data_IF_858515018010
#
_entry.id   IF_858515018010
#
_cell.length_a   1.000
_cell.length_b   1.000
_cell.length_c   1.000
_cell.angle_alpha   90.00
_cell.angle_beta   90.00
_cell.angle_gamma   90.00
#
_symmetry.space_group_name_H-M   'P 1'
#
loop_
_entity.id
_entity.type
_entity.pdbx_description
1 polymer ?
#
# COMPACT_ATOMS: atom_id res chain seq x y z
N UNK A 1 -18.74 -3.63 25.46
CA UNK A 1 -17.58 -2.62 25.65
C UNK A 1 -16.08 -3.73 25.63
N UNK A 2 -15.80 -4.40 26.84
CA UNK A 2 -14.55 -4.77 27.05
C UNK A 2 -14.17 -5.39 26.25
N UNK A 3 -14.66 -6.43 25.42
CA UNK A 3 -14.30 -7.17 23.99
C UNK A 3 -13.70 -6.38 22.66
N UNK A 4 -14.47 -5.48 22.96
CA UNK A 4 -14.20 -4.63 21.35
C UNK A 4 -12.81 -3.75 22.13
N UNK A 5 -12.74 -3.35 23.23
CA UNK A 5 -11.81 -2.75 23.53
C UNK A 5 -10.27 -4.00 23.63
N UNK A 6 -10.42 -5.15 23.89
CA UNK A 6 -9.09 -5.37 23.77
C UNK A 6 -8.92 -5.88 22.37
N UNK A 7 -9.93 -6.05 21.50
CA UNK A 7 -9.67 -6.31 19.80
C UNK A 7 -9.07 -5.12 19.57
N UNK A 8 -9.30 -3.74 19.38
CA UNK A 8 -8.46 -3.24 19.23
C UNK A 8 -7.23 -2.56 19.78
N UNK A 9 -7.02 -3.02 21.05
CA UNK A 9 -5.31 -3.06 21.56
C UNK A 9 -4.61 -4.30 20.78
N UNK A 10 -5.28 -5.37 20.67
CA UNK A 10 -4.91 -6.66 19.83
C UNK A 10 -4.21 -6.12 18.60
N UNK A 11 -5.05 -5.27 17.60
CA UNK A 11 -5.29 -4.95 15.89
C UNK A 11 -4.04 -3.77 16.52
N UNK A 12 -3.88 -3.02 17.28
CA UNK A 12 -2.33 -1.82 17.40
C UNK A 12 -1.25 -2.74 17.54
N UNK A 13 -1.31 -3.75 18.15
CA UNK A 13 0.07 -4.48 18.47
C UNK A 13 0.60 -5.20 17.31
N UNK A 14 -0.81 -5.70 16.68
CA UNK A 14 -0.44 -6.70 15.73
C UNK A 14 0.27 -5.51 14.55
N UNK A 15 -0.54 -4.14 14.23
CA UNK A 15 -0.02 -3.69 13.38
C UNK A 15 1.75 -3.29 13.56
N UNK A 16 1.83 -2.72 15.26
CA UNK A 16 3.26 -2.29 15.43
C UNK A 16 4.25 -3.48 15.29
N UNK A 17 4.22 -4.45 15.62
CA UNK A 17 4.57 -5.75 15.45
C UNK A 17 5.11 -6.01 13.94
N UNK A 18 4.10 -6.11 13.01
CA UNK A 18 4.52 -6.14 11.79
C UNK A 18 5.18 -5.07 11.38
N UNK A 19 4.83 -3.77 11.72
CA UNK A 19 6.13 -2.52 11.09
C UNK A 19 7.25 -2.91 11.75
N UNK A 20 7.66 -3.43 12.93
CA UNK A 20 8.86 -3.91 13.61
C UNK A 20 9.23 -5.07 12.53
N UNK A 21 8.54 -5.94 12.18
CA UNK A 21 9.06 -7.19 11.43
C UNK A 21 10.01 -6.50 10.19
N UNK A 22 9.27 -5.84 9.53
CA UNK A 22 9.58 -5.20 8.13
C UNK A 22 10.75 -4.10 7.94
N UNK A 23 10.99 -3.60 9.38
CA UNK A 23 11.96 -3.09 9.82
C UNK A 23 13.62 -3.81 9.58
N UNK A 24 13.25 -5.03 10.14
CA UNK A 24 14.14 -6.16 10.88
C UNK A 24 14.51 -6.77 9.59
N UNK A 25 13.70 -7.03 8.62
CA UNK A 25 13.51 -7.50 7.02
C UNK A 25 15.03 -6.64 6.32
N UNK A 26 14.76 -5.01 6.64
CA UNK A 26 15.10 -4.43 5.12
C UNK A 26 16.59 -4.16 6.19
N UNK A 27 17.15 -4.27 7.13
CA UNK A 27 18.49 -4.20 8.03
C UNK A 27 18.75 -5.17 7.92
N UNK A 28 18.29 -6.41 7.93
CA UNK A 28 19.00 -7.97 7.44
C UNK A 28 18.94 -8.23 6.04
N UNK A 29 18.22 -7.37 5.43
CA UNK A 29 19.20 -7.46 3.72
C UNK A 29 20.16 -6.80 3.39
N UNK A 30 20.31 -5.10 3.97
CA UNK A 30 21.37 -4.34 4.15
C UNK A 30 23.06 -5.60 4.99
N UNK A 31 22.36 -5.52 5.83
CA UNK A 31 23.55 -6.45 6.64
C UNK A 31 24.09 -8.01 5.78
N UNK A 32 23.79 -8.36 5.14
CA UNK A 32 23.52 -9.65 4.37
C UNK A 32 24.39 -9.32 3.04
N UNK A 33 23.95 -7.86 2.24
CA UNK A 33 24.37 -7.26 1.17
C UNK A 33 26.47 -7.03 1.77
N UNK A 34 26.09 -6.43 2.75
CA UNK A 34 27.60 -6.00 3.49
C UNK A 34 28.47 -7.03 3.70
N UNK A 35 27.75 -8.22 4.08
CA UNK A 35 28.59 -9.53 4.92
C UNK A 35 29.22 -9.63 3.16
N UNK A 36 28.07 -9.74 2.21
CA UNK A 36 29.02 -10.58 0.96
C UNK A 36 30.09 -10.22 -0.06
N UNK A 37 30.21 -8.39 0.59
CA UNK A 37 31.41 -7.61 0.02
C UNK A 37 32.77 -7.31 0.49
N UNK A 38 32.57 -8.13 1.60
CA UNK A 38 33.73 -7.82 2.54
C UNK A 38 34.57 -9.50 3.03
N UNK A 39 36.21 -9.36 2.32
CA UNK A 39 36.81 -10.43 2.40
C UNK A 39 37.77 -10.50 3.39
N UNK A 40 37.22 -10.06 4.76
CA UNK A 40 38.18 -9.67 5.89
C UNK A 40 37.05 -10.50 7.25
N UNK A 41 37.99 -11.37 8.06
CA UNK A 41 36.99 -11.98 9.00
C UNK A 41 36.63 -11.11 10.26
N UNK A 42 37.74 -9.72 10.40
CA UNK A 42 37.60 -8.92 11.42
C UNK A 42 36.68 -7.69 11.76
N UNK A 43 35.83 -7.53 9.99
CA UNK A 43 34.70 -6.35 10.21
C UNK A 43 33.84 -7.68 10.08
N UNK A 44 33.97 -8.58 9.45
CA UNK A 44 32.52 -9.79 9.31
C UNK A 44 32.01 -10.38 11.01
N UNK A 45 33.06 -10.61 12.04
CA UNK A 45 32.41 -10.79 13.09
C UNK A 45 31.21 -9.99 13.82
N UNK A 46 31.62 -8.62 14.06
CA UNK A 46 30.38 -7.50 14.32
C UNK A 46 28.86 -7.67 13.68
N UNK A 47 28.83 -7.95 12.01
CA UNK A 47 27.99 -8.01 11.44
C UNK A 47 27.09 -9.01 11.41
N UNK A 48 27.94 -10.07 11.85
CA UNK A 48 27.22 -11.48 12.07
C UNK A 48 26.64 -11.63 13.57
N UNK A 49 27.61 -11.18 14.63
CA UNK A 49 26.45 -10.91 15.45
C UNK A 49 25.45 -9.95 15.27
N UNK A 50 25.19 -9.03 15.04
CA UNK A 50 24.12 -7.98 14.52
C UNK A 50 23.13 -8.86 13.52
N UNK A 51 23.53 -9.79 12.61
CA UNK A 51 22.98 -10.42 11.92
C UNK A 51 21.63 -11.88 12.54
N UNK A 52 22.12 -11.75 13.80
CA UNK A 52 22.29 -13.20 14.93
C UNK A 52 21.00 -12.82 16.08
N UNK A 53 21.13 -11.23 16.65
CA UNK A 53 19.94 -10.59 16.94
C UNK A 53 19.09 -10.22 16.66
N UNK A 54 19.20 -9.34 15.45
CA UNK A 54 18.42 -9.25 14.10
C UNK A 54 17.32 -10.43 14.03
N UNK A 55 17.89 -11.69 13.59
CA UNK A 55 17.23 -13.19 13.49
C UNK A 55 16.29 -13.36 14.57
N UNK A 56 16.99 -13.38 16.02
CA UNK A 56 16.08 -13.88 16.88
C UNK A 56 15.22 -12.67 17.62
N UNK A 57 15.19 -11.55 17.39
CA UNK A 57 13.86 -10.50 17.28
C UNK A 57 13.00 -10.66 16.12
N UNK A 58 13.24 -10.86 14.90
CA UNK A 58 12.66 -11.17 13.77
C UNK A 58 11.84 -12.60 14.62
N UNK A 59 12.50 -13.47 15.11
CA UNK A 59 11.51 -14.95 15.63
C UNK A 59 10.82 -15.07 16.77
N UNK A 60 11.15 -13.86 17.54
CA UNK A 60 10.50 -13.71 18.72
C UNK A 60 8.77 -12.66 18.17
N UNK A 61 9.09 -11.51 17.35
CA UNK A 61 8.25 -10.75 16.72
C UNK A 61 7.15 -11.60 16.08
N UNK A 62 7.62 -12.53 15.24
CA UNK A 62 6.63 -13.63 14.23
C UNK A 62 6.06 -14.30 15.47
N UNK A 63 6.40 -14.71 16.50
CA UNK A 63 6.04 -15.72 17.61
C UNK A 63 4.97 -14.91 17.99
N UNK A 64 5.47 -14.10 18.48
CA UNK A 64 4.37 -12.45 19.04
C UNK A 64 3.27 -12.41 18.31
N UNK A 65 3.14 -12.33 17.08
CA UNK A 65 2.25 -11.77 16.08
C UNK A 65 1.48 -13.13 15.95
N UNK A 66 2.02 -14.65 15.99
CA UNK A 66 1.10 -15.96 15.97
C UNK A 66 0.44 -15.94 17.12
N UNK A 67 0.55 -15.80 18.29
CA UNK A 67 0.10 -15.40 19.37
C UNK A 67 -1.10 -14.49 19.95
N UNK A 68 -0.68 -13.43 19.06
CA UNK A 68 -1.92 -12.29 18.99
C UNK A 68 -2.37 -12.48 17.56
N UNK A 69 -2.39 -13.36 16.84
CA UNK A 69 -3.69 -13.80 15.60
C UNK A 69 -4.33 -14.82 16.05
N UNK A 70 -3.62 -15.42 17.00
CA UNK A 70 -4.54 -16.75 17.86
C UNK A 70 -5.61 -16.28 19.00
N UNK A 71 -5.35 -15.02 19.49
CA UNK A 71 -6.20 -14.28 20.41
C UNK A 71 -6.83 -13.99 19.93
N UNK A 72 -6.35 -13.30 18.88
CA UNK A 72 -7.24 -12.52 17.84
C UNK A 72 -8.83 -13.55 17.29
N UNK A 73 -8.42 -14.66 16.90
CA UNK A 73 -9.45 -15.36 16.61
C UNK A 73 -10.66 -16.24 17.78
N UNK A 74 -9.89 -16.38 18.84
CA UNK A 74 -10.41 -16.64 20.01
C UNK A 74 -11.41 -15.83 20.18
N UNK A 75 -11.04 -14.58 20.38
CA UNK A 75 -11.76 -13.26 20.56
C UNK A 75 -13.08 -13.17 19.23
N UNK A 76 -12.64 -12.98 18.14
CA UNK A 76 -14.09 -12.80 17.02
C UNK A 76 -14.66 -14.40 16.85
N UNK A 77 -14.70 -15.79 17.83
CA UNK A 77 -15.39 -16.35 17.50
C UNK A 77 -16.62 -15.95 18.45
N UNK A 78 -16.83 -15.74 19.43
CA UNK A 78 -17.71 -15.60 20.66
C UNK A 78 -17.85 -14.47 20.35
N UNK A 79 -17.36 -12.87 19.78
CA UNK A 79 -18.11 -12.04 19.48
C UNK A 79 -19.18 -11.94 17.87
N UNK A 80 -19.23 -12.77 17.19
CA UNK A 80 -19.55 -13.17 16.27
C UNK A 80 -20.92 -14.19 16.50
N UNK A 81 -20.81 -14.63 17.84
CA UNK A 81 -21.86 -15.62 18.36
C UNK A 81 -22.47 -14.60 19.29
N UNK A 82 -22.28 -13.86 19.62
CA UNK A 82 -22.60 -12.83 20.57
C UNK A 82 -23.49 -11.69 19.91
N UNK A 83 -23.14 -11.69 18.34
CA UNK A 83 -23.86 -10.47 17.51
C UNK A 83 -25.08 -11.42 17.00
N UNK A 84 -25.10 -12.89 16.79
CA UNK A 84 -26.08 -13.72 16.61
C UNK A 84 -27.13 -13.78 17.59
N UNK A 85 -26.80 -14.12 18.87
CA UNK A 85 -27.81 -14.38 19.59
C UNK A 85 -28.11 -13.06 20.35
N UNK A 86 -27.66 -11.72 19.99
CA UNK A 86 -28.49 -10.49 20.06
C UNK A 86 -29.12 -10.50 19.09
N UNK A 87 -28.92 -10.49 18.14
CA UNK A 87 -29.67 -10.63 16.33
C UNK A 87 -31.12 -11.61 17.20
N UNK A 88 -30.83 -12.88 17.59
CA UNK A 88 -31.93 -13.58 17.38
C UNK A 88 -32.50 -12.82 18.94
N UNK A 89 -32.43 -12.34 20.03
CA UNK A 89 -32.83 -11.76 20.87
C UNK A 89 -33.84 -10.67 20.35
N UNK A 90 -33.21 -9.99 19.78
CA UNK A 90 -34.13 -8.67 18.77
C UNK A 90 -34.93 -9.31 18.09
N UNK A 91 -35.04 -10.11 17.51
CA UNK A 91 -36.00 -10.94 16.79
C UNK A 91 -37.19 -11.60 17.49
N UNK A 92 -36.91 -12.43 18.48
CA UNK A 92 -37.52 -12.64 19.38
C UNK A 92 -38.59 -11.94 20.03
N UNK A 93 -37.73 -11.01 20.56
CA UNK A 93 -38.42 -9.63 21.73
C UNK A 93 -39.60 -8.78 20.03
N UNK A 94 -39.07 -8.81 19.15
CA UNK A 94 -39.73 -8.07 18.04
C UNK A 94 -40.98 -9.16 17.24
N UNK A 95 -41.21 -10.35 17.67
CA UNK A 95 -42.36 -11.15 17.23
C UNK A 95 -42.75 -11.31 18.98
N UNK A 96 -42.67 -10.94 19.81
CA UNK A 96 -43.32 -10.74 20.97
C UNK A 96 -44.02 -9.17 21.24
N UNK A 97 -43.33 -7.92 20.84
CA UNK A 97 -43.93 -6.99 20.48
C UNK A 97 -44.68 -6.38 19.21
N UNK A 98 -45.06 -7.64 18.34
CA UNK A 98 -45.88 -7.42 17.19
C UNK A 98 -47.14 -6.91 17.03
N UNK A 99 -47.64 -6.08 18.36
CA UNK A 99 -48.88 -5.68 18.44
C UNK A 99 -48.77 -4.06 17.94
N UNK A 100 -47.38 -3.37 17.29
CA UNK A 100 -47.23 -2.19 16.80
C UNK A 100 -46.67 -2.38 15.59
N UNK A 101 -47.42 -2.27 14.43
CA UNK A 101 -47.00 -2.33 13.14
C UNK A 101 -46.05 -1.07 12.78
N UNK A 102 -45.38 -0.30 13.64
CA UNK A 102 -44.61 1.06 13.19
C UNK A 102 -43.42 0.37 13.71
N UNK A 103 -43.25 -0.61 14.62
CA UNK A 103 -41.55 -0.98 15.09
C UNK A 103 -41.11 -1.92 13.67
N UNK A 104 -42.84 -2.93 13.57
CA UNK A 104 -41.82 -4.02 11.88
C UNK A 104 -41.45 -2.68 10.84
N UNK A 105 -42.36 -1.77 10.56
CA UNK A 105 -42.11 -0.60 9.44
C UNK A 105 -40.14 -0.23 9.54
N UNK A 106 -40.09 0.28 11.12
CA UNK A 106 -38.41 0.38 11.28
C UNK A 106 -37.39 -0.47 11.37
N UNK A 107 -37.86 -2.15 11.14
CA UNK A 107 -36.75 -2.84 11.27
C UNK A 107 -36.37 -3.20 9.39
N UNK A 108 -38.11 -3.14 8.78
CA UNK A 108 -38.08 -3.61 7.56
C UNK A 108 -37.12 -2.25 6.64
N UNK A 109 -37.71 -1.37 6.99
CA UNK A 109 -36.64 0.27 6.67
C UNK A 109 -35.07 0.28 7.23
N UNK A 110 -34.67 -0.15 8.33
CA UNK A 110 -33.70 -0.18 8.69
C UNK A 110 -32.82 -1.68 7.53
N UNK A 111 -33.67 -2.58 7.11
CA UNK A 111 -33.14 -3.54 6.27
C UNK A 111 -32.87 -3.04 5.02
N UNK A 112 -33.69 -2.49 4.43
CA UNK A 112 -33.72 -1.53 3.50
C UNK A 112 -32.59 -0.80 2.89
N UNK A 113 -32.46 0.24 4.07
CA UNK A 113 -31.40 0.99 4.23
C UNK A 113 -29.85 0.14 4.15
N UNK A 114 -29.73 -0.83 4.83
CA UNK A 114 -28.88 -1.40 5.06
C UNK A 114 -28.48 -2.11 3.36
N UNK A 115 -29.35 -2.67 2.68
CA UNK A 115 -28.85 -3.52 1.61
C UNK A 115 -28.81 -2.08 0.70
N UNK A 116 -29.35 -1.01 0.80
CA UNK A 116 -28.95 0.20 -0.13
C UNK A 116 -27.39 0.80 -0.14
N UNK A 117 -27.28 0.85 1.35
CA UNK A 117 -26.23 1.16 1.85
C UNK A 117 -25.11 0.32 1.18
N UNK A 118 -25.07 -1.02 1.39
CA UNK A 118 -24.20 -2.45 0.92
C UNK A 118 -24.37 -2.10 -0.45
N UNK A 119 -25.30 -2.06 -1.20
CA UNK A 119 -24.96 -1.78 -2.76
C UNK A 119 -24.60 -0.61 -3.27
N UNK A 120 -24.60 0.43 -2.58
CA UNK A 120 -24.05 2.31 -2.79
C UNK A 120 -22.60 1.54 -2.66
N UNK A 121 -22.10 0.98 -1.27
CA UNK A 121 -20.82 0.80 -1.11
C UNK A 121 -19.75 0.21 -2.30
N UNK A 122 -20.30 -1.52 -2.80
CA UNK A 122 -19.96 -2.00 -3.84
C UNK A 122 -19.75 -1.37 -5.36
N UNK A 123 -20.97 -0.46 -5.54
CA UNK A 123 -21.20 0.44 -6.86
C UNK A 123 -19.80 1.91 -6.47
N UNK A 124 -19.88 2.24 -5.04
CA UNK A 124 -18.81 3.43 -5.23
C UNK A 124 -17.26 3.06 -5.16
N UNK A 125 -17.03 1.65 -4.52
CA UNK A 125 -15.55 1.08 -4.43
C UNK A 125 -15.24 0.52 -6.15
N UNK A 126 -16.21 0.06 -6.60
CA UNK A 126 -16.08 -0.39 -8.29
C UNK A 126 -15.97 0.96 -9.11
N UNK A 127 -16.42 1.82 -8.79
CA UNK A 127 -16.18 3.51 -9.55
C UNK A 127 -15.02 3.64 -9.28
N UNK A 128 -14.42 3.80 -7.92
CA UNK A 128 -13.02 4.47 -7.61
C UNK A 128 -12.14 3.76 -8.17
N UNK A 129 -12.05 2.34 -8.05
CA UNK A 129 -11.22 1.65 -8.39
C UNK A 129 -11.30 1.41 -10.25
N UNK A 130 -12.10 1.73 -11.20
CA UNK A 130 -12.06 1.97 -12.43
C UNK A 130 -11.44 3.26 -12.73
N UNK A 131 -11.37 4.12 -11.75
CA UNK A 131 -11.26 5.72 -12.16
C UNK A 131 -9.56 5.31 -11.95
N UNK A 132 -9.46 4.83 -10.39
CA UNK A 132 -7.21 4.86 -10.28
C UNK A 132 -7.23 3.90 -11.47
N UNK A 133 -7.75 2.37 -12.12
CA UNK A 133 -6.89 2.00 -13.27
C UNK A 133 -6.58 2.77 -14.28
N UNK A 134 -7.05 3.63 -14.17
CA UNK A 134 -6.78 4.28 -15.73
C UNK A 134 -5.71 5.48 -15.58
N UNK A 135 -5.98 6.40 -14.33
CA UNK A 135 -5.46 7.24 -13.65
C UNK A 135 -3.89 6.41 -13.35
N UNK A 136 -3.59 4.92 -13.09
CA UNK A 136 -2.29 5.03 -13.02
C UNK A 136 -1.90 4.47 -14.36
N UNK A 137 -2.77 3.45 -15.36
CA UNK A 137 -2.70 3.44 -17.14
C UNK A 137 -1.99 4.53 -17.47
N UNK A 138 -2.97 5.63 -17.46
CA UNK A 138 -2.52 7.27 -18.00
C UNK A 138 -0.76 7.18 -17.34
N UNK A 139 -0.75 7.51 -16.57
CA UNK A 139 0.40 7.32 -15.84
C UNK A 139 1.82 7.03 -16.01
N UNK A 140 1.53 4.87 -16.02
CA UNK A 140 2.72 4.46 -16.55
C UNK A 140 3.19 4.64 -18.05
N UNK A 141 1.70 4.90 -18.82
CA UNK A 141 2.44 5.18 -20.29
C UNK A 141 2.98 6.43 -20.48
N UNK A 142 2.94 7.07 -19.90
CA UNK A 142 3.14 8.56 -19.64
C UNK A 142 5.12 8.66 -19.20
N UNK A 143 5.32 7.48 -18.33
CA UNK A 143 6.41 7.14 -17.75
C UNK A 143 7.51 5.92 -18.37
N UNK A 144 6.42 5.13 -19.51
CA UNK A 144 7.34 4.33 -20.09
C UNK A 144 7.87 4.52 -21.83
N UNK A 145 8.94 4.00 -22.34
CA UNK A 145 9.19 4.63 -23.37
C UNK A 145 8.21 3.53 -24.62
N UNK A 146 7.93 2.83 -24.44
CA UNK A 146 6.79 2.19 -25.04
C UNK A 146 5.58 2.50 -25.21
N UNK A 147 5.60 3.63 -25.40
CA UNK A 147 4.42 3.99 -25.53
C UNK A 147 2.88 2.77 -25.85
N UNK A 148 1.82 2.43 -24.95
CA UNK A 148 0.62 1.56 -24.88
C UNK A 148 1.56 0.00 -24.72
N UNK A 149 2.74 -0.38 -24.05
CA UNK A 149 3.26 -1.33 -23.97
C UNK A 149 1.78 -2.21 -23.20
N UNK A 150 1.36 -1.29 -22.30
CA UNK A 150 -0.07 -1.84 -21.27
C UNK A 150 -0.85 -1.29 -21.78
N UNK A 151 -1.97 -2.21 -22.24
CA UNK A 151 -3.41 -1.42 -22.85
C UNK A 151 -3.89 -1.43 -21.68
N UNK A 152 -4.28 -2.34 -20.34
CA UNK A 152 -5.37 -1.82 -19.43
C UNK A 152 -4.82 -2.67 -17.96
N UNK A 153 -4.95 -1.92 -17.05
CA UNK A 153 -4.96 -2.74 -15.52
C UNK A 153 -6.01 -2.44 -15.15
N UNK A 154 -6.19 -3.91 -14.28
CA UNK A 154 -7.28 -4.00 -13.46
C UNK A 154 -6.80 -4.12 -11.69
N UNK A 155 -7.71 -3.81 -11.17
CA UNK A 155 -7.31 -4.43 -9.55
C UNK A 155 -8.58 -5.13 -9.21
N UNK A 156 -8.17 -6.49 -8.69
CA UNK A 156 -9.16 -6.85 -7.94
C UNK A 156 -9.41 -5.95 -6.65
N UNK A 157 -11.14 -5.81 -6.98
CA UNK A 157 -11.69 -5.06 -5.21
C UNK A 157 -11.58 -5.63 -4.33
N UNK A 158 -11.03 -7.26 -3.84
CA UNK A 158 -11.09 -8.12 -2.37
C UNK A 158 -9.70 -8.41 -2.29
N UNK A 159 -8.93 -8.19 -3.47
CA UNK A 159 -7.17 -8.38 -2.67
C UNK A 159 -6.46 -7.59 -3.25
N UNK A 160 -7.18 -6.65 -3.92
CA UNK A 160 -6.28 -5.61 -3.98
C UNK A 160 -4.92 -5.39 -5.09
N UNK A 161 -5.19 -6.57 -5.88
CA UNK A 161 -3.77 -7.18 -6.66
C UNK A 161 -4.49 -6.20 -7.88
N UNK A 162 -2.80 -6.26 -8.27
CA UNK A 162 -3.03 -5.22 -9.14
C UNK A 162 -2.25 -5.95 -10.97
N UNK A 163 -2.96 -6.18 -11.83
CA UNK A 163 -2.80 -6.93 -13.09
C UNK A 163 -2.43 -6.20 -14.44
N UNK A 164 -1.84 -6.25 -15.25
CA UNK A 164 -1.60 -5.69 -16.02
C UNK A 164 -1.79 -6.76 -17.21
N UNK A 165 -2.38 -5.68 -18.67
CA UNK A 165 -2.36 -6.54 -19.96
C UNK A 165 -2.12 -5.91 -20.41
N UNK A 166 -1.80 -6.42 -21.99
CA UNK A 166 -1.56 -5.95 -23.02
C UNK A 166 -2.09 -6.09 -24.39
N UNK A 167 -1.79 -6.13 -25.37
CA UNK A 167 -2.94 -5.94 -26.66
C UNK A 167 -3.52 -7.85 -26.35
N UNK A 168 -4.83 -7.88 -26.85
CA UNK A 168 -5.35 -8.87 -26.60
C UNK A 168 -5.45 -9.47 -25.52
N UNK A 169 -5.44 -8.72 -24.62
CA UNK A 169 -5.92 -9.20 -22.92
C UNK A 169 -5.21 -10.26 -22.94
N UNK A 170 -3.89 -10.53 -23.32
CA UNK A 170 -2.45 -10.85 -22.54
C UNK A 170 -2.35 -10.54 -21.45
N UNK A 171 -2.28 -11.01 -20.28
CA UNK A 171 -1.71 -11.06 -18.77
C UNK A 171 -0.03 -10.80 -19.10
N UNK A 172 -0.02 -9.49 -18.29
CA UNK A 172 1.85 -9.17 -18.48
C UNK A 172 2.20 -10.22 -16.61
N UNK A 173 2.71 -10.96 -16.92
CA UNK A 173 3.30 -11.22 -15.64
C UNK A 173 4.45 -9.88 -15.03
N UNK A 174 3.87 -9.59 -13.77
CA UNK A 174 5.02 -8.52 -13.30
C UNK A 174 6.30 -9.03 -12.74
N UNK A 175 6.31 -10.29 -12.68
CA UNK A 175 7.76 -10.76 -12.51
C UNK A 175 8.57 -11.22 -13.57
N UNK A 176 7.82 -10.67 -15.08
CA UNK A 176 8.93 -11.04 -16.01
C UNK A 176 8.79 -9.07 -16.54
N UNK A 177 9.08 -8.21 -15.77
CA UNK A 177 9.13 -6.54 -16.31
C UNK A 177 10.98 -6.96 -15.35
N UNK A 178 11.44 -5.90 -16.22
CA UNK A 178 12.59 -5.45 -15.90
C UNK A 178 12.69 -4.91 -14.68
N UNK A 179 13.57 -4.54 -13.80
CA UNK A 179 13.78 -3.89 -12.38
C UNK A 179 13.21 -2.46 -12.83
N UNK A 180 13.99 -1.97 -13.79
CA UNK A 180 13.82 -0.71 -14.13
C UNK A 180 11.53 -0.24 -14.29
N UNK A 181 10.94 -1.23 -15.23
CA UNK A 181 9.46 -1.27 -15.38
C UNK A 181 8.89 -1.84 -14.02
N UNK A 182 9.59 -2.64 -12.95
CA UNK A 182 8.59 -2.53 -11.74
C UNK A 182 8.70 -1.11 -10.94
N UNK A 183 10.07 -0.72 -11.25
CA UNK A 183 10.18 0.79 -10.45
C UNK A 183 9.04 2.14 -11.09
N UNK A 184 9.12 2.09 -12.42
CA UNK A 184 7.84 2.82 -12.89
C UNK A 184 6.80 2.39 -12.73
N UNK A 185 6.61 1.43 -12.40
CA UNK A 185 5.00 0.46 -12.12
C UNK A 185 4.62 1.21 -10.83
N UNK A 186 5.74 1.21 -9.85
CA UNK A 186 5.47 1.65 -8.55
C UNK A 186 5.11 3.28 -8.66
N UNK A 187 6.08 3.93 -9.08
CA UNK A 187 5.98 5.14 -9.43
C UNK A 187 4.87 5.46 -10.07
N UNK A 188 4.24 5.11 -10.93
CA UNK A 188 2.87 5.00 -11.56
C UNK A 188 1.93 4.59 -10.90
N UNK A 189 2.18 3.88 -9.79
CA UNK A 189 0.81 3.64 -8.58
C UNK A 189 0.08 4.73 -7.73
N UNK A 190 1.37 5.19 -7.12
CA UNK A 190 1.98 6.48 -6.33
C UNK A 190 1.41 7.95 -7.23
N UNK A 191 1.48 7.96 -8.07
CA UNK A 191 1.68 9.14 -8.74
C UNK A 191 -0.28 9.13 -9.29
N UNK A 192 -0.62 7.86 -9.89
CA UNK A 192 -2.25 7.29 -9.50
C UNK A 192 -3.06 7.55 -8.58
N UNK A 193 -2.91 7.34 -7.30
CA UNK A 193 -3.16 7.28 -6.26
C UNK A 193 -3.18 8.95 -5.85
N UNK A 194 -1.96 9.55 -5.80
CA UNK A 194 -2.15 10.65 -5.46
C UNK A 194 -3.65 11.63 -6.37
N UNK A 195 -3.47 11.29 -7.75
CA UNK A 195 -4.42 12.17 -8.78
C UNK A 195 -6.23 11.79 -8.01
N UNK A 196 -5.61 10.32 -7.83
CA UNK A 196 -7.01 10.03 -7.58
C UNK A 196 -7.76 10.44 -6.30
N UNK A 197 -6.68 10.51 -5.09
CA UNK A 197 -7.48 11.33 -4.05
C UNK A 197 -7.20 12.82 -3.75
N UNK A 198 -6.76 12.95 -4.86
CA UNK A 198 -7.04 14.63 -4.74
C UNK A 198 -6.48 15.42 -3.56
N UNK A 199 -5.24 14.35 -3.23
CA UNK A 199 -4.41 15.04 -1.72
C UNK A 199 -3.75 15.96 -2.19
N UNK A 200 -3.45 17.06 -0.81
CA UNK A 200 -2.50 18.00 -0.61
C UNK A 200 -1.01 17.96 -0.30
N UNK A 201 -0.92 16.27 0.11
CA UNK A 201 0.50 16.16 1.17
C UNK A 201 1.18 16.12 0.12
N UNK A 202 2.11 16.73 0.56
CA UNK A 202 3.56 16.63 -0.45
C UNK A 202 4.17 15.06 -0.51
N UNK A 203 4.99 14.78 -1.62
CA UNK A 203 5.42 13.79 -2.02
C UNK A 203 7.18 13.96 -2.16
N UNK A 204 7.34 12.84 -0.95
CA UNK A 204 9.06 12.74 -0.68
C UNK A 204 9.34 11.65 -1.61
N UNK A 205 10.59 11.85 -2.43
CA UNK A 205 10.66 10.71 -3.41
C UNK A 205 12.86 10.98 -2.93
N UNK A 206 13.15 9.94 -2.13
CA UNK A 206 14.38 9.40 -1.99
C UNK A 206 14.89 8.56 -3.15
N UNK A 207 16.11 9.00 -3.77
CA UNK A 207 17.14 8.29 -5.02
C UNK A 207 15.96 8.11 -6.33
N UNK A 208 15.56 9.25 -6.75
CA UNK A 208 14.21 8.95 -7.71
C UNK A 208 14.19 8.30 -9.20
N UNK A 209 15.99 8.14 -9.45
CA UNK A 209 16.70 7.84 -10.98
C UNK A 209 17.57 6.86 -10.99
N UNK A 210 17.86 5.88 -9.63
CA UNK A 210 18.49 4.73 -9.31
C UNK A 210 17.42 4.28 -10.84
N UNK A 211 18.42 3.04 -10.91
CA UNK A 211 18.24 1.87 -12.13
C UNK A 211 17.72 1.91 -13.59
N UNK A 212 17.02 3.28 -13.60
CA UNK A 212 16.27 3.95 -15.11
C UNK A 212 17.76 3.96 -16.04
N UNK A 213 17.01 3.76 -16.90
CA UNK A 213 17.99 4.18 -17.88
C UNK A 213 17.65 5.90 -18.62
N UNK A 214 17.99 5.99 -19.95
CA UNK A 214 18.37 7.45 -19.44
C UNK A 214 16.74 8.46 -20.13
N UNK A 215 15.87 7.70 -20.58
CA UNK A 215 15.21 8.26 -21.45
C UNK A 215 13.74 7.68 -20.38
N UNK A 216 13.37 6.80 -19.59
CA UNK A 216 12.90 6.67 -18.62
C UNK A 216 13.25 7.93 -17.16
N UNK A 217 14.62 8.08 -17.40
CA UNK A 217 15.44 9.60 -16.24
C UNK A 217 14.18 10.70 -16.67
N UNK A 218 14.23 10.57 -18.05
CA UNK A 218 14.19 12.30 -18.60
C UNK A 218 12.21 12.43 -18.11
N UNK A 219 11.62 11.34 -18.36
CA UNK A 219 10.13 11.06 -18.48
C UNK A 219 9.85 11.50 -16.88
N UNK A 220 10.23 10.91 -16.17
CA UNK A 220 10.15 11.00 -14.39
C UNK A 220 10.67 12.28 -14.24
N UNK A 221 11.81 13.22 -14.98
CA UNK A 221 11.69 14.47 -14.55
C UNK A 221 10.77 15.38 -15.07
N UNK A 222 10.43 15.15 -16.36
CA UNK A 222 9.89 16.29 -17.41
C UNK A 222 8.27 16.29 -16.69
N UNK A 223 7.61 14.50 -16.78
CA UNK A 223 6.42 14.54 -16.50
C UNK A 223 5.76 14.35 -15.01
N UNK A 224 6.62 13.57 -14.06
CA UNK A 224 6.25 13.48 -12.77
C UNK A 224 6.40 13.98 -11.95
N UNK A 225 7.91 14.64 -11.47
CA UNK A 225 8.05 15.56 -10.66
C UNK A 225 7.43 16.83 -10.47
N UNK A 226 7.36 17.44 -11.68
CA UNK A 226 6.54 18.65 -11.59
C UNK A 226 5.07 18.88 -11.44
N UNK A 227 3.87 17.25 -11.43
CA UNK A 227 3.05 16.97 -11.35
C UNK A 227 2.37 15.71 -10.10
N UNK A 228 3.61 15.73 -9.49
CA UNK A 228 3.14 14.44 -8.75
C UNK A 228 2.20 14.89 -7.59
N UNK A 229 2.51 16.46 -6.88
CA UNK A 229 2.06 16.62 -5.80
C UNK A 229 2.00 18.41 -6.18
N UNK A 230 1.27 18.92 -5.50
CA UNK A 230 1.30 20.45 -4.94
C UNK A 230 2.83 20.76 -4.46
N UNK A 231 3.45 19.78 -3.31
CA UNK A 231 4.58 20.31 -2.93
C UNK A 231 5.58 18.94 -3.27
N UNK A 232 6.93 18.56 -3.97
CA UNK A 232 7.64 17.53 -4.41
C UNK A 232 9.02 18.05 -3.63
N UNK A 233 9.05 16.81 -2.72
CA UNK A 233 10.66 16.96 -2.16
C UNK A 233 11.61 15.70 -2.76
N UNK A 234 12.62 16.29 -3.33
CA UNK A 234 13.65 15.31 -3.95
C UNK A 234 14.70 15.08 -3.19
N UNK A 235 15.19 14.01 -2.44
CA UNK A 235 16.25 13.59 -2.25
C UNK A 235 17.33 12.83 -3.16
N UNK A 236 18.50 13.29 -3.28
CA UNK A 236 19.14 12.75 -4.61
C UNK A 236 20.16 13.20 -4.74
N UNK A 237 21.53 12.30 -4.97
CA UNK A 237 22.88 12.13 -5.12
C UNK A 237 23.34 13.71 -6.60
N UNK A 238 24.06 14.38 -6.98
CA UNK A 238 24.28 15.16 -7.61
C UNK A 238 24.82 14.03 -9.10
N UNK A 239 25.27 12.81 -8.90
CA UNK A 239 24.99 11.75 -10.03
C UNK A 239 23.49 11.70 -10.71
N UNK A 240 22.65 11.42 -9.69
CA UNK A 240 21.15 10.85 -10.67
C UNK A 240 20.66 12.49 -10.90
N UNK A 241 20.59 13.45 -10.36
CA UNK A 241 20.67 15.34 -10.85
C UNK A 241 21.61 15.88 -11.38
N UNK A 242 22.31 14.95 -11.69
CA UNK A 242 22.91 16.09 -12.89
C UNK A 242 22.87 17.23 -14.01
N UNK A 243 23.90 18.02 -14.03
CA UNK A 243 23.34 19.46 -15.15
C UNK A 243 22.30 19.22 -15.87
N UNK A 244 22.07 18.04 -16.54
CA UNK A 244 21.81 17.84 -17.59
C UNK A 244 20.05 17.67 -17.53
N UNK A 245 19.43 17.13 -16.18
CA UNK A 245 18.63 17.02 -15.72
C UNK A 245 18.45 18.46 -14.88
N UNK A 246 19.02 18.84 -14.41
CA UNK A 246 18.81 19.76 -13.59
C UNK A 246 18.33 20.79 -14.65
N UNK A 247 18.55 21.14 -15.45
CA UNK A 247 17.80 21.85 -16.46
C UNK A 247 16.57 21.83 -16.67
N UNK A 248 16.08 20.36 -16.93
CA UNK A 248 14.74 20.72 -16.84
C UNK A 248 13.84 20.53 -15.67
N UNK A 249 14.80 20.39 -14.35
CA UNK A 249 13.50 20.71 -13.34
C UNK A 249 13.68 21.82 -12.75
N UNK A 250 14.44 22.93 -13.12
CA UNK A 250 14.95 24.24 -13.19
C UNK A 250 13.72 25.23 -12.77
N UNK A 251 12.95 25.08 -13.43
CA UNK A 251 11.59 25.91 -14.07
C UNK A 251 10.70 26.10 -12.87
N UNK A 252 10.49 24.47 -11.79
CA UNK A 252 10.15 24.11 -11.24
C UNK A 252 10.47 24.25 -9.60
N UNK A 253 12.02 24.61 -9.40
CA UNK A 253 12.55 24.50 -8.51
C UNK A 253 12.55 25.72 -7.49
N UNK A 254 11.65 25.66 -6.48
CA UNK A 254 11.68 26.54 -5.69
C UNK A 254 12.69 26.65 -4.67
N UNK A 255 13.30 25.74 -4.26
CA UNK A 255 14.56 25.81 -3.67
C UNK A 255 14.66 24.83 -3.79
N UNK A 256 16.62 24.69 -3.51
CA UNK A 256 17.77 23.84 -3.39
C UNK A 256 18.28 23.86 -2.39
N UNK A 257 18.85 23.01 -1.88
CA UNK A 257 20.22 22.27 -0.45
C UNK A 257 20.94 21.48 -1.23
N UNK A 258 22.18 21.47 -0.60
CA UNK A 258 23.69 20.85 -0.42
C UNK A 258 23.09 20.26 1.11
N UNK A 259 23.34 19.10 0.92
CA UNK A 259 23.89 18.32 2.40
C UNK A 259 24.74 17.92 2.28
N UNK A 260 25.79 18.29 3.70
CA UNK A 260 27.19 17.50 3.93
C UNK A 260 27.28 16.84 4.50
#
# INVERSE_FOLDING_TARGET
LLINQNLIISEKEINKNTKALKKLDEEFEKISQLVNKIPADDEIKPLIEKQKKLKTEELNLKTKLNVLNAQRGEINGPMVKLKIQMRQEYDKKSNQDLINLDKKRFVDYSVKVKDVLSSFHVKALDYHIKKLEKLILESFNNLHRKKNYVKSIKINTSSFELQLFEKKNIEIDTDKLSAGERQLLAVAILWGLAKASNSAAPTIIDTPLGRLDSEHRLNLVEQYFPTASKQVILLSTDEEINKKYHKYIKPYLTRSYKVE
#
